data_IF_060534621249
#
_entry.id   IF_060534621249
#
_cell.length_a   1.000
_cell.length_b   1.000
_cell.length_c   1.000
_cell.angle_alpha   90.00
_cell.angle_beta   90.00
_cell.angle_gamma   90.00
#
_symmetry.space_group_name_H-M   'P 1'
#
loop_
_entity.id
_entity.type
_entity.pdbx_description
1 polymer ?
#
# COMPACT_ATOMS: atom_id res chain seq x y z
N UNK A 1 -19.70 -29.45 -21.78
CA UNK A 1 -18.81 -29.25 -22.64
C UNK A 1 -18.04 -27.99 -22.06
N UNK A 2 -16.13 -28.29 -22.09
CA UNK A 2 -14.90 -27.24 -21.53
C UNK A 2 -15.74 -26.53 -22.47
N UNK A 3 -15.88 -25.00 -22.38
CA UNK A 3 -15.09 -24.29 -23.58
C UNK A 3 -13.70 -24.00 -23.45
N UNK A 4 -13.19 -23.73 -24.66
CA UNK A 4 -11.89 -22.89 -24.96
C UNK A 4 -11.44 -21.58 -24.46
N UNK A 5 -12.70 -21.52 -23.38
CA UNK A 5 -12.28 -19.97 -22.93
C UNK A 5 -11.73 -19.68 -22.01
N UNK A 6 -11.18 -20.78 -21.29
CA UNK A 6 -10.36 -20.63 -19.85
C UNK A 6 -8.96 -20.28 -20.15
N UNK A 7 -8.31 -20.89 -21.53
CA UNK A 7 -6.93 -20.47 -22.24
C UNK A 7 -6.94 -19.32 -22.30
N UNK A 8 -7.89 -18.56 -23.14
CA UNK A 8 -7.92 -17.31 -23.95
C UNK A 8 -7.74 -16.20 -22.41
N UNK A 9 -8.57 -16.73 -21.48
CA UNK A 9 -8.61 -15.52 -20.10
C UNK A 9 -7.57 -15.32 -19.63
N UNK A 10 -6.64 -16.99 -19.30
CA UNK A 10 -5.60 -16.57 -19.03
C UNK A 10 -4.63 -16.32 -19.80
N UNK A 11 -4.74 -16.36 -20.64
CA UNK A 11 -3.38 -15.48 -21.58
C UNK A 11 -3.47 -13.77 -21.78
N UNK A 12 -4.68 -13.71 -21.96
CA UNK A 12 -5.10 -11.89 -21.72
C UNK A 12 -4.42 -11.50 -20.58
N UNK A 13 -4.93 -12.03 -19.13
CA UNK A 13 -4.68 -11.80 -17.67
C UNK A 13 -3.23 -11.43 -17.75
N UNK A 14 -2.17 -12.83 -18.34
CA UNK A 14 -0.79 -12.92 -18.29
C UNK A 14 -0.35 -11.54 -19.04
N UNK A 15 -0.92 -11.38 -20.39
CA UNK A 15 -0.20 -10.31 -21.06
C UNK A 15 -0.52 -8.97 -20.54
N UNK A 16 -2.13 -8.74 -19.65
CA UNK A 16 -2.24 -7.34 -18.93
C UNK A 16 -1.51 -7.47 -17.79
N UNK A 17 -0.87 -8.34 -17.08
CA UNK A 17 -0.05 -8.36 -15.81
C UNK A 17 1.55 -7.59 -16.29
N UNK A 18 2.08 -8.34 -17.72
CA UNK A 18 3.46 -8.57 -18.02
C UNK A 18 3.28 -6.67 -18.62
N UNK A 19 2.39 -6.32 -18.92
CA UNK A 19 2.40 -5.22 -19.54
C UNK A 19 2.02 -3.98 -18.44
N UNK A 20 1.47 -4.42 -17.35
CA UNK A 20 1.87 -3.42 -16.27
C UNK A 20 3.07 -3.70 -15.61
N UNK A 21 3.90 -4.64 -15.31
CA UNK A 21 4.73 -5.08 -14.60
C UNK A 21 6.21 -4.24 -15.46
N UNK A 22 5.79 -3.97 -16.80
CA UNK A 22 6.68 -3.24 -17.47
C UNK A 22 6.98 -1.88 -17.08
N UNK A 23 5.50 -1.21 -17.07
CA UNK A 23 5.05 0.12 -16.78
C UNK A 23 5.79 0.13 -15.40
N UNK A 24 5.26 -0.86 -14.29
CA UNK A 24 5.90 -0.72 -13.06
C UNK A 24 7.65 -0.51 -12.81
N UNK A 25 7.99 -1.00 -13.49
CA UNK A 25 9.88 -1.12 -13.57
C UNK A 25 10.00 0.22 -14.27
N UNK A 26 9.44 0.35 -15.20
CA UNK A 26 9.54 2.11 -15.66
C UNK A 26 9.38 3.58 -14.54
N UNK A 27 7.92 2.93 -13.86
CA UNK A 27 7.88 3.64 -12.78
C UNK A 27 8.64 3.90 -11.38
N UNK A 28 9.84 2.92 -10.88
CA UNK A 28 10.76 2.47 -10.54
C UNK A 28 11.57 2.85 -10.91
N UNK A 29 12.14 2.68 -11.70
CA UNK A 29 13.78 3.74 -12.54
C UNK A 29 13.42 4.68 -12.25
N UNK A 30 12.22 5.93 -12.31
CA UNK A 30 12.39 7.10 -12.42
C UNK A 30 12.27 7.57 -10.93
N UNK A 31 11.07 6.88 -9.86
CA UNK A 31 11.62 6.96 -8.65
C UNK A 31 12.85 6.67 -7.80
N UNK A 32 13.79 5.87 -8.63
CA UNK A 32 15.36 6.01 -7.89
C UNK A 32 16.27 6.58 -8.70
N UNK A 33 15.71 7.11 -10.05
CA UNK A 33 16.58 8.07 -10.71
C UNK A 33 16.49 9.38 -9.96
N UNK A 34 15.32 10.14 -9.68
CA UNK A 34 14.96 11.42 -8.87
C UNK A 34 15.25 11.00 -6.88
N UNK A 35 15.60 9.76 -6.67
CA UNK A 35 16.17 9.37 -5.11
C UNK A 35 14.78 9.38 -3.88
N UNK A 36 12.97 9.13 -5.07
CA UNK A 36 12.17 9.00 -3.89
C UNK A 36 11.82 7.57 -3.77
N UNK A 37 11.91 7.85 -2.85
CA UNK A 37 11.07 6.41 -1.40
C UNK A 37 9.41 6.17 -2.06
N UNK A 38 9.06 5.91 -2.74
CA UNK A 38 7.84 5.13 -3.00
C UNK A 38 7.01 3.82 -2.31
N UNK A 39 6.07 4.13 -1.26
CA UNK A 39 5.33 3.75 -0.65
C UNK A 39 4.22 2.71 -0.87
N UNK A 40 3.53 1.93 -0.89
CA UNK A 40 1.99 1.95 -1.46
C UNK A 40 1.52 1.06 -0.04
N UNK A 41 0.56 1.97 0.21
CA UNK A 41 -0.68 1.71 1.04
C UNK A 41 -1.74 0.85 1.01
N UNK A 42 -1.93 -0.29 1.35
CA UNK A 42 -2.91 -1.15 1.01
C UNK A 42 -4.06 -1.56 2.48
N UNK A 43 -5.58 -1.68 2.15
CA UNK A 43 -6.04 -1.84 3.35
C UNK A 43 -7.52 -2.27 2.96
N UNK A 44 -8.52 -2.45 3.82
CA UNK A 44 -9.72 -2.52 3.95
C UNK A 44 -10.27 -0.94 3.63
N UNK A 45 -11.11 -1.03 3.14
CA UNK A 45 -12.26 0.45 3.32
C UNK A 45 -11.91 0.91 4.87
N UNK A 46 -11.51 2.38 5.66
CA UNK A 46 -11.57 2.89 6.31
C UNK A 46 -10.79 2.19 7.15
N UNK A 47 -9.70 1.21 7.44
CA UNK A 47 -8.56 0.60 7.94
C UNK A 47 -7.63 2.09 8.25
N UNK A 48 -7.85 3.38 7.96
CA UNK A 48 -7.18 5.01 8.77
C UNK A 48 -5.86 5.19 7.83
N UNK A 49 -5.81 4.81 5.97
CA UNK A 49 -4.67 4.84 5.32
C UNK A 49 -4.13 6.49 6.06
N UNK A 50 -5.47 7.49 5.15
CA UNK A 50 -5.48 8.91 5.02
C UNK A 50 -5.27 9.46 6.97
N UNK A 51 -5.83 9.15 7.92
CA UNK A 51 -5.21 9.73 9.08
C UNK A 51 -3.82 9.05 9.61
N UNK A 52 -3.45 7.78 9.07
CA UNK A 52 -2.16 7.46 9.23
C UNK A 52 -0.98 8.74 8.06
N UNK A 53 -1.54 8.91 7.11
CA UNK A 53 -0.62 9.82 6.24
C UNK A 53 -1.14 11.68 6.94
N UNK A 54 -1.79 12.26 7.12
CA UNK A 54 -2.41 13.24 7.59
C UNK A 54 -1.48 13.08 9.16
N UNK A 55 -1.09 11.87 9.86
CA UNK A 55 -0.35 12.38 11.26
C UNK A 55 1.23 11.70 10.76
N UNK A 56 1.41 11.08 9.47
CA UNK A 56 2.92 11.38 9.21
C UNK A 56 3.67 12.68 8.74
N UNK A 57 2.78 13.43 7.68
CA UNK A 57 2.58 14.67 7.21
C UNK A 57 2.94 15.44 8.63
N UNK A 58 1.80 15.60 9.75
CA UNK A 58 2.38 16.18 10.44
C UNK A 58 3.19 16.05 11.69
N UNK A 59 3.91 14.88 11.26
CA UNK A 59 5.01 14.54 12.34
C UNK A 59 6.50 14.46 11.58
N UNK A 60 6.38 14.46 10.47
CA UNK A 60 7.86 14.18 9.98
C UNK A 60 8.11 15.42 8.48
N UNK A 61 7.13 16.53 8.18
CA UNK A 61 7.21 17.31 6.96
C UNK A 61 8.03 18.08 7.04
N UNK A 62 8.60 18.25 8.46
CA UNK A 62 10.34 19.08 8.16
C UNK A 62 11.44 18.43 8.61
N UNK A 63 11.38 17.17 8.30
CA UNK A 63 11.93 15.90 8.17
C UNK A 63 12.08 15.69 6.95
N UNK A 64 10.99 15.15 5.78
CA UNK A 64 10.96 15.25 4.62
C UNK A 64 10.02 15.66 3.85
N UNK A 65 10.41 15.99 2.71
CA UNK A 65 9.66 16.73 1.37
C UNK A 65 8.47 15.29 0.98
N UNK A 66 7.24 15.22 1.00
CA UNK A 66 6.45 13.85 1.42
C UNK A 66 5.44 14.65 0.14
N UNK A 67 5.07 13.50 -0.73
CA UNK A 67 4.04 13.60 -1.52
C UNK A 67 3.27 12.31 -1.64
N UNK A 68 1.61 12.58 -2.30
CA UNK A 68 1.08 11.57 -2.78
C UNK A 68 0.70 11.20 -3.77
N UNK A 69 -0.03 9.92 -4.01
CA UNK A 69 -0.75 9.49 -5.39
C UNK A 69 -2.26 9.22 -4.02
N UNK A 70 -3.19 9.57 -4.28
CA UNK A 70 -4.46 9.24 -3.50
C UNK A 70 -5.88 8.37 -4.90
N UNK A 71 -5.84 7.23 -4.28
CA UNK A 71 -6.42 6.26 -5.43
C UNK A 71 -7.91 5.94 -4.67
N UNK A 72 -9.20 6.56 -5.39
CA UNK A 72 -10.41 6.57 -4.81
C UNK A 72 -11.27 6.16 -5.73
N UNK A 73 -12.40 5.63 -5.80
CA UNK A 73 -13.53 5.02 -6.63
C UNK A 73 -14.26 6.45 -7.50
N UNK A 74 -14.31 7.34 -6.82
CA UNK A 74 -15.38 8.43 -7.13
C UNK A 74 -15.19 9.51 -6.59
N UNK A 75 -14.57 9.94 -5.20
CA UNK A 75 -14.41 11.08 -4.64
C UNK A 75 -13.36 11.91 -4.30
N UNK A 76 -12.47 13.47 -4.27
CA UNK A 76 -11.44 13.51 -3.86
C UNK A 76 -11.18 14.00 -2.26
N UNK A 77 -12.18 13.90 -1.43
CA UNK A 77 -11.89 13.77 -0.05
C UNK A 77 -10.30 13.61 0.69
N UNK A 78 -10.48 12.92 0.13
CA UNK A 78 -8.85 12.20 0.67
C UNK A 78 -7.70 13.18 -0.01
N UNK A 79 -7.33 13.60 -1.18
CA UNK A 79 -6.88 14.40 -1.27
C UNK A 79 -6.47 15.58 -1.42
N UNK A 80 -8.01 16.07 -0.90
CA UNK A 80 -8.26 17.29 -0.30
C UNK A 80 -7.50 17.64 1.27
N UNK A 81 -7.72 16.58 1.84
CA UNK A 81 -7.45 16.42 3.27
C UNK A 81 -5.71 16.17 3.41
N UNK A 82 -5.27 16.13 2.40
CA UNK A 82 -3.81 15.84 2.30
C UNK A 82 -3.29 17.09 1.78
N UNK A 83 -3.88 17.67 1.13
CA UNK A 83 -3.28 19.29 0.60
C UNK A 83 -3.62 20.53 1.19
N UNK A 84 -5.03 20.07 2.16
CA UNK A 84 -4.72 21.26 3.37
C UNK A 84 -3.77 20.60 4.50
N UNK A 85 -2.92 19.91 4.35
CA UNK A 85 -1.20 19.67 5.24
C UNK A 85 -0.35 20.51 4.58
N UNK A 86 -0.44 20.94 3.26
CA UNK A 86 0.50 21.76 2.73
C UNK A 86 1.32 21.07 1.61
N UNK A 87 1.01 19.30 1.60
CA UNK A 87 1.53 18.69 0.40
C UNK A 87 0.96 18.55 -0.46
N UNK A 88 2.03 18.37 -1.47
CA UNK A 88 1.15 18.03 -3.09
C UNK A 88 0.95 16.65 -3.05
N UNK A 89 -0.48 16.58 -3.43
CA UNK A 89 -1.49 15.54 -3.74
C UNK A 89 -2.47 15.17 -4.65
N UNK A 90 -1.84 14.08 -5.77
CA UNK A 90 -2.78 14.11 -7.14
C UNK A 90 -3.86 13.05 -6.77
N UNK A 91 -5.19 12.67 -7.27
CA UNK A 91 -6.39 12.44 -6.80
C UNK A 91 -6.12 11.20 -8.34
N UNK A 92 -6.25 9.97 -8.37
CA UNK A 92 -6.66 9.50 -9.37
C UNK A 92 -8.00 8.64 -8.86
N UNK A 93 -9.09 8.69 -9.91
CA UNK A 93 -10.52 8.41 -9.54
C UNK A 93 -10.51 7.14 -10.73
N UNK A 94 -10.23 5.99 -9.71
CA UNK A 94 -10.31 4.72 -10.43
C UNK A 94 -11.84 4.14 -11.65
N UNK A 95 -12.36 5.08 -10.82
CA UNK A 95 -14.21 4.48 -11.63
C UNK A 95 -14.41 3.36 -10.98
N UNK A 96 -14.54 1.94 -11.57
CA UNK A 96 -14.89 0.91 -11.03
C UNK A 96 -13.72 -0.16 -10.78
N UNK A 97 -12.25 0.29 -11.19
CA UNK A 97 -11.57 -0.65 -10.88
C UNK A 97 -11.07 -0.67 -9.39
N UNK A 98 -10.72 -1.47 -8.91
CA UNK A 98 -10.98 -2.11 -7.39
C UNK A 98 -9.75 -1.83 -6.92
N UNK A 99 -8.20 -1.32 -7.87
CA UNK A 99 -7.10 -1.03 -7.35
C UNK A 99 -6.94 -0.42 -8.61
N UNK A 100 -5.79 0.39 -7.90
CA UNK A 100 -4.74 1.18 -9.09
C UNK A 100 -3.58 0.11 -9.81
N UNK A 101 -2.91 0.26 -10.92
CA UNK A 101 -2.17 0.46 -11.87
C UNK A 101 -0.91 0.81 -11.70
N UNK A 102 -0.09 0.26 -12.54
CA UNK A 102 1.23 0.94 -12.94
C UNK A 102 1.14 2.19 -13.95
N UNK A 103 0.24 2.36 -15.05
CA UNK A 103 -0.31 3.26 -15.80
C UNK A 103 -0.85 4.62 -15.39
N UNK A 104 -1.80 4.01 -14.09
CA UNK A 104 -2.94 4.96 -13.44
C UNK A 104 -1.68 5.97 -12.60
N UNK A 105 -0.66 4.91 -12.13
CA UNK A 105 0.39 5.75 -11.04
C UNK A 105 1.65 6.37 -12.26
N UNK A 106 1.20 5.86 -13.18
CA UNK A 106 2.96 6.80 -13.95
C UNK A 106 2.10 8.31 -14.63
N UNK A 107 0.92 7.95 -15.15
CA UNK A 107 -0.09 9.42 -15.28
C UNK A 107 0.24 10.76 -14.48
N UNK A 108 -0.21 10.03 -13.03
CA UNK A 108 -0.50 10.77 -11.82
C UNK A 108 1.39 11.57 -11.67
N UNK A 109 2.23 10.74 -11.42
CA UNK A 109 3.52 11.60 -11.16
C UNK A 109 3.56 12.35 -12.16
N UNK A 110 3.39 12.60 -13.76
CA UNK A 110 3.27 13.91 -14.48
C UNK A 110 2.68 15.25 -13.88
N UNK A 111 1.89 14.98 -12.37
CA UNK A 111 1.49 16.32 -11.89
C UNK A 111 1.96 16.64 -10.50
N UNK A 112 3.20 15.77 -10.21
CA UNK A 112 4.33 16.05 -9.32
C UNK A 112 5.56 16.58 -9.66
N UNK A 113 6.17 17.48 -9.06
CA UNK A 113 7.82 17.08 -9.55
C UNK A 113 8.55 16.67 -8.18
N UNK A 114 8.73 15.21 -9.26
CA UNK A 114 9.99 14.08 -7.76
C UNK A 114 10.96 15.02 -7.42
N UNK A 115 11.67 16.15 -8.14
CA UNK A 115 12.97 16.64 -7.76
C UNK A 115 12.79 17.06 -6.39
N UNK A 116 11.38 17.43 -6.23
CA UNK A 116 11.26 18.06 -4.58
C UNK A 116 9.95 16.92 -4.20
N UNK A 117 10.34 15.20 -3.84
CA UNK A 117 10.27 14.57 -2.96
C UNK A 117 10.64 14.10 -2.57
N UNK A 118 11.11 13.78 -1.08
CA UNK A 118 11.93 12.30 -0.72
C UNK A 118 11.11 11.07 -0.68
N UNK A 119 9.76 11.19 0.20
CA UNK A 119 8.71 10.30 0.12
C UNK A 119 7.30 10.46 -0.68
N UNK A 120 7.24 9.75 -1.19
CA UNK A 120 6.07 9.39 -1.98
C UNK A 120 5.34 8.10 -1.67
N UNK A 121 3.57 8.27 -1.37
CA UNK A 121 2.86 7.66 -0.27
C UNK A 121 1.89 7.16 -2.05
N UNK A 122 1.47 6.24 -2.18
CA UNK A 122 0.77 6.06 -2.77
C UNK A 122 -0.80 4.73 -1.81
N UNK A 123 -1.79 6.10 -1.67
CA UNK A 123 -2.78 5.63 -1.00
C UNK A 123 -3.59 5.11 -2.27
N UNK A 124 -3.79 3.07 -1.78
CA UNK A 124 -4.55 2.48 -2.82
C UNK A 124 -5.23 2.37 -2.58
N UNK A 125 -6.66 2.16 -3.60
CA UNK A 125 -8.01 1.69 -3.15
C UNK A 125 -8.32 0.80 -2.15
N UNK A 126 -9.10 1.28 -0.99
CA UNK A 126 -9.34 -0.09 -0.07
C UNK A 126 -10.56 -1.19 -0.50
N UNK A 127 -9.21 -2.38 -0.65
CA UNK A 127 -9.36 -3.19 -0.94
C UNK A 127 -8.67 -4.07 -0.47
N UNK A 128 -8.65 -5.62 0.62
CA UNK A 128 -7.71 -6.53 0.54
C UNK A 128 -7.59 -8.01 -0.28
N UNK A 129 -8.00 -7.63 -1.80
CA UNK A 129 -7.83 -8.68 -2.02
C UNK A 129 -7.20 -8.27 -3.77
N UNK A 130 -7.12 -7.29 -4.36
CA UNK A 130 -7.31 -6.56 -5.90
C UNK A 130 -6.06 -6.53 -5.85
N UNK A 131 -5.36 -5.31 -4.72
CA UNK A 131 -3.85 -4.52 -5.35
C UNK A 131 -2.93 -5.13 -4.96
N UNK A 132 -3.48 -6.34 -4.52
CA UNK A 132 -1.64 -7.35 -4.16
C UNK A 132 -1.01 -7.98 -5.18
N UNK A 133 -1.90 -8.56 -6.12
CA UNK A 133 -1.55 -8.64 -7.83
C UNK A 133 -0.81 -7.63 -8.67
N UNK A 134 -0.71 -6.20 -7.94
CA UNK A 134 -0.26 -5.30 -8.94
C UNK A 134 0.82 -4.75 -8.46
N UNK A 135 1.78 -4.52 -9.34
CA UNK A 135 2.89 -3.72 -8.81
C UNK A 135 3.02 -2.17 -9.31
N UNK A 136 3.41 -1.59 -8.41
CA UNK A 136 2.96 -0.17 -8.90
C UNK A 136 4.41 0.98 -9.64
N UNK A 137 5.44 -0.05 -9.20
CA UNK A 137 6.80 1.02 -9.06
C UNK A 137 7.24 1.43 -8.04
N UNK A 138 6.70 1.04 -6.94
CA UNK A 138 6.42 1.14 -5.42
C UNK A 138 7.55 0.31 -4.40
N UNK A 139 8.71 0.86 -3.65
CA UNK A 139 9.79 0.55 -3.19
C UNK A 139 9.03 -0.83 -2.10
N UNK A 140 8.10 -0.53 -1.39
CA UNK A 140 7.97 -1.36 -0.04
C UNK A 140 6.26 -1.08 -0.14
N UNK A 141 5.61 -2.30 0.20
CA UNK A 141 4.12 -2.55 0.85
C UNK A 141 3.84 -2.78 2.38
N UNK A 142 2.89 -1.72 2.23
CA UNK A 142 2.65 -1.25 3.68
C UNK A 142 1.09 -1.93 3.78
N UNK A 143 0.30 -3.12 4.88
CA UNK A 143 -0.78 -3.20 4.71
C UNK A 143 -1.16 -3.03 6.22
N UNK A 144 -2.46 -1.95 6.11
CA UNK A 144 -3.05 -2.25 7.70
C UNK A 144 -3.94 -2.67 7.58
N UNK A 145 -4.29 -3.33 9.25
CA UNK A 145 -5.67 -4.13 9.70
C UNK A 145 -5.96 -3.56 10.89
N UNK A 146 -7.28 -2.77 10.78
CA UNK A 146 -7.87 -2.26 11.89
C UNK A 146 -8.11 -3.29 12.76
N UNK A 147 -8.03 -2.75 14.16
CA UNK A 147 -8.53 -4.49 15.12
C UNK A 147 -9.63 -3.84 15.32
N UNK A 148 -10.97 -3.01 14.47
CA UNK A 148 -11.98 -3.60 14.07
C UNK A 148 -12.67 -4.13 13.06
N UNK A 149 -11.39 -4.84 12.10
CA UNK A 149 -12.09 -6.13 11.41
C UNK A 149 -11.53 -7.17 11.58
N UNK A 150 -11.29 -7.41 12.73
CA UNK A 150 -10.88 -9.23 13.47
C UNK A 150 -9.42 -9.60 13.23
N UNK A 151 -9.07 -10.15 13.76
CA UNK A 151 -7.56 -10.69 14.13
C UNK A 151 -7.71 -12.04 12.78
N UNK A 152 -8.53 -12.21 12.38
CA UNK A 152 -8.28 -13.61 11.38
C UNK A 152 -8.50 -12.75 9.87
N UNK A 153 -8.36 -12.26 9.52
CA UNK A 153 -8.32 -11.23 8.28
C UNK A 153 -6.84 -11.95 7.26
N UNK A 154 -5.72 -11.85 8.21
CA UNK A 154 -4.61 -12.58 7.43
C UNK A 154 -4.21 -13.74 6.82
N UNK A 155 -5.66 -14.82 7.68
CA UNK A 155 -5.52 -15.79 7.06
C UNK A 155 -6.92 -16.29 5.91
N UNK A 156 -7.79 -15.02 5.85
CA UNK A 156 -8.61 -14.46 5.12
C UNK A 156 -8.00 -14.45 3.56
N UNK A 157 -6.96 -13.21 3.73
CA UNK A 157 -6.63 -12.31 2.72
C UNK A 157 -4.84 -13.10 2.70
N UNK A 158 -4.99 -14.22 2.57
CA UNK A 158 -3.27 -14.57 2.47
C UNK A 158 -2.41 -13.54 1.23
N UNK A 159 -2.82 -13.62 0.00
CA UNK A 159 -1.92 -12.93 -0.75
C UNK A 159 -1.75 -11.31 -0.93
N UNK A 160 -2.60 -10.70 0.41
CA UNK A 160 -2.10 -9.62 0.67
C UNK A 160 -1.58 -9.49 1.51
N UNK A 161 -1.11 -10.13 2.49
CA UNK A 161 -0.90 -10.77 3.89
C UNK A 161 0.61 -11.05 3.79
N UNK A 162 0.93 -11.73 2.41
CA UNK A 162 2.34 -12.34 2.03
C UNK A 162 3.09 -11.29 1.18
N UNK A 163 2.42 -10.64 0.34
CA UNK A 163 2.78 -9.38 -0.29
C UNK A 163 3.49 -8.06 0.84
N UNK A 164 3.15 -7.86 1.77
CA UNK A 164 3.04 -6.95 3.06
C UNK A 164 4.83 -7.16 3.40
N UNK A 165 5.47 -6.09 3.37
CA UNK A 165 6.83 -5.41 3.53
C UNK A 165 6.79 -5.11 4.95
N UNK A 166 5.92 -4.32 5.61
CA UNK A 166 5.10 -4.31 7.07
C UNK A 166 3.60 -4.51 7.03
N UNK A 167 3.42 -4.66 8.10
CA UNK A 167 1.97 -4.81 8.99
C UNK A 167 1.70 -3.62 9.92
N UNK A 168 0.91 -2.81 9.64
CA UNK A 168 0.43 -2.07 11.14
C UNK A 168 -1.04 -2.68 11.33
N UNK A 169 -1.46 -2.74 12.61
CA UNK A 169 -2.12 -3.11 13.30
C UNK A 169 -2.94 -1.50 13.74
N UNK A 170 -3.74 -1.15 13.30
CA UNK A 170 -4.38 0.16 13.35
C UNK A 170 -5.32 0.00 14.00
N UNK A 171 -5.51 1.99 14.96
CA UNK A 171 -6.70 2.04 15.64
C UNK A 171 -6.60 0.71 16.86
N UNK A 172 -5.24 1.06 17.12
CA UNK A 172 -5.09 0.05 18.59
C UNK A 172 -5.71 0.99 20.04
N UNK A 173 -6.04 1.90 19.72
CA UNK A 173 -6.65 2.71 20.85
C UNK A 173 -8.00 2.16 21.52
N UNK A 174 -8.62 1.52 20.43
CA UNK A 174 -9.47 0.85 20.96
C UNK A 174 -9.66 -0.73 21.58
N UNK A 175 -8.74 -1.39 21.60
CA UNK A 175 -8.41 -2.53 21.97
C UNK A 175 -8.67 -2.50 23.52
N UNK A 176 -8.75 -1.11 24.31
CA UNK A 176 -9.11 -1.16 25.72
C UNK A 176 -10.70 -1.38 25.72
N UNK A 177 -11.66 -1.23 24.63
CA UNK A 177 -13.17 -1.28 24.34
C UNK A 177 -13.46 -2.26 23.62
N UNK A 178 -12.17 -3.41 22.50
CA UNK A 178 -12.68 -4.27 22.29
C UNK A 178 -12.02 -5.54 22.23
N UNK A 179 -13.36 -6.62 23.17
CA UNK A 179 -12.49 -7.63 23.56
C UNK A 179 -12.45 -8.91 22.66
N UNK A 180 -12.30 -8.72 21.38
CA UNK A 180 -12.77 -9.91 20.27
C UNK A 180 -11.71 -10.06 19.56
N UNK A 181 -10.39 -8.85 19.62
CA UNK A 181 -9.29 -8.67 18.39
C UNK A 181 -7.96 -8.80 19.43
N UNK A 182 -7.01 -10.17 19.15
CA UNK A 182 -5.93 -10.41 19.78
C UNK A 182 -4.57 -10.22 18.86
N UNK A 183 -4.03 -9.05 18.87
CA UNK A 183 -2.29 -8.86 18.22
C UNK A 183 -1.84 -9.82 17.47
N UNK A 184 -1.24 -10.14 18.79
CA UNK A 184 -0.70 -11.84 19.20
C UNK A 184 -1.06 -12.53 18.02
N UNK A 185 -2.24 -13.02 17.93
CA UNK A 185 -3.25 -13.88 17.07
C UNK A 185 -2.78 -13.33 15.57
N UNK A 186 -3.28 -11.95 15.27
CA UNK A 186 -3.06 -11.38 13.62
C UNK A 186 -1.26 -11.87 13.66
N UNK A 187 -0.90 -11.63 14.29
CA UNK A 187 0.79 -11.50 14.07
C UNK A 187 0.84 -13.01 13.24
N UNK A 188 0.54 -14.01 14.55
CA UNK A 188 1.23 -15.54 14.20
C UNK A 188 0.43 -16.10 13.05
N UNK A 189 -1.11 -15.02 12.77
CA UNK A 189 -1.56 -15.90 11.60
C UNK A 189 -0.63 -15.25 10.04
N UNK A 190 0.04 -14.16 10.17
CA UNK A 190 0.56 -13.57 9.38
C UNK A 190 2.19 -14.52 9.13
N UNK A 191 2.65 -15.13 10.00
CA UNK A 191 4.02 -15.64 10.47
C UNK A 191 3.45 -16.76 9.52
N UNK A 192 1.98 -17.67 9.93
CA UNK A 192 1.48 -18.63 9.06
C UNK A 192 1.61 -18.63 7.22
N UNK A 193 1.37 -17.40 6.70
CA UNK A 193 1.80 -17.53 5.39
C UNK A 193 2.90 -17.26 5.43
N UNK A 194 4.31 -17.27 6.04
CA UNK A 194 5.58 -17.64 5.94
C UNK A 194 6.15 -15.99 5.80
N UNK A 195 4.91 -14.83 6.01
CA UNK A 195 5.41 -13.65 6.02
C UNK A 195 6.45 -12.77 7.42
N UNK A 196 7.83 -12.18 7.20
CA UNK A 196 8.62 -12.15 8.28
C UNK A 196 8.26 -10.80 8.66
N UNK A 197 7.76 -9.86 8.02
CA UNK A 197 7.59 -8.84 7.66
C UNK A 197 7.12 -8.08 9.56
N UNK A 198 7.80 -6.71 9.93
CA UNK A 198 7.23 -6.66 11.23
C UNK A 198 5.63 -5.96 11.24
N UNK A 199 5.64 -6.58 12.37
CA UNK A 199 3.81 -6.03 12.60
C UNK A 199 4.11 -4.92 14.07
N UNK A 200 2.99 -3.95 13.51
CA UNK A 200 3.16 -2.64 14.68
C UNK A 200 1.85 -2.52 15.29
N UNK A 201 1.74 -2.13 16.41
CA UNK A 201 0.51 -1.29 16.83
C UNK A 201 0.36 0.53 16.91
N UNK A 202 -0.82 0.28 16.73
CA UNK A 202 -0.70 1.83 16.10
C UNK A 202 -2.27 2.41 16.44
N UNK A 203 -1.91 4.29 16.76
CA UNK A 203 -3.14 4.55 16.86
C UNK A 203 -2.60 5.94 15.90
N UNK A 204 -3.67 6.68 14.80
CA UNK A 204 -3.47 7.88 14.22
C UNK A 204 -3.93 9.42 15.62
N UNK A 205 -4.89 8.37 16.40
CA UNK A 205 -5.22 9.32 17.87
C UNK A 205 -3.70 9.77 18.65
N UNK A 206 -2.93 8.96 18.89
CA UNK A 206 -1.94 8.72 19.66
C UNK A 206 -0.60 8.82 19.05
N UNK A 207 -0.13 9.85 18.51
CA UNK A 207 1.14 9.83 17.92
C UNK A 207 2.33 9.42 18.14
N UNK A 208 2.22 9.09 19.38
CA UNK A 208 3.24 8.57 20.13
C UNK A 208 3.27 7.05 20.06
N UNK A 209 2.16 6.15 19.38
CA UNK A 209 2.23 5.23 18.86
C UNK A 209 2.87 4.83 17.56
N UNK A 210 2.93 5.75 17.09
CA UNK A 210 3.40 6.02 15.66
C UNK A 210 5.29 6.01 15.48
N UNK A 211 5.87 6.38 16.59
CA UNK A 211 7.07 6.74 16.55
C UNK A 211 7.92 4.80 15.95
N UNK A 212 7.34 3.66 16.08
CA UNK A 212 7.93 2.95 15.47
C UNK A 212 7.38 2.49 13.91
N UNK A 213 6.66 3.21 13.76
CA UNK A 213 6.24 3.75 12.28
C UNK A 213 6.83 5.10 11.30
N UNK A 214 7.54 5.63 12.08
CA UNK A 214 8.21 6.61 11.86
C UNK A 214 9.59 6.58 11.70
N UNK A 215 10.06 5.63 12.52
CA UNK A 215 11.66 4.98 12.54
C UNK A 215 11.83 3.86 11.47
N UNK A 216 10.78 3.05 10.69
CA UNK A 216 10.76 2.40 10.05
C UNK A 216 11.03 3.09 8.58
N UNK A 217 10.29 3.93 8.73
CA UNK A 217 10.18 5.51 7.05
C UNK A 217 11.48 5.68 7.14
N UNK A 218 12.40 6.08 7.86
CA UNK A 218 13.42 6.50 8.28
C UNK A 218 14.46 5.51 8.06
N UNK A 219 14.34 4.16 8.45
CA UNK A 219 15.38 3.21 7.75
C UNK A 219 15.41 2.69 6.73
N UNK A 220 14.26 2.99 6.07
CA UNK A 220 13.55 2.41 4.85
C UNK A 220 14.27 3.61 3.53
N UNK A 221 14.14 4.95 4.47
CA UNK A 221 14.79 5.95 3.32
C UNK A 221 16.08 5.97 3.34
N UNK A 222 16.80 5.59 4.49
CA UNK A 222 18.03 5.68 4.39
C UNK A 222 19.25 4.11 3.72
N UNK A 223 18.12 3.12 3.68
CA UNK A 223 18.46 2.36 2.96
C UNK A 223 18.05 2.28 1.51
N UNK A 224 17.08 3.06 0.75
CA UNK A 224 16.79 3.82 -0.29
C UNK A 224 18.17 4.41 -0.89
N UNK A 225 18.47 5.24 -0.19
CA UNK A 225 19.58 6.09 -0.67
C UNK A 225 20.92 5.62 -0.15
N UNK A 226 20.94 4.67 0.47
CA UNK A 226 22.32 3.86 0.38
C UNK A 226 22.53 3.01 -1.00
N UNK A 227 21.42 3.30 -1.79
CA UNK A 227 21.83 2.48 -3.09
C UNK A 227 20.73 0.76 -2.94
N UNK A 228 20.37 0.80 -1.89
CA UNK A 228 20.41 -0.89 -1.80
C UNK A 228 19.24 -1.04 -2.44
N UNK A 229 18.82 -2.17 -3.27
CA UNK A 229 17.45 -2.25 -4.22
C UNK A 229 17.07 -2.73 -3.45
N UNK A 230 15.44 -2.04 -3.37
CA UNK A 230 14.35 -2.15 -3.20
C UNK A 230 13.21 -2.47 -3.82
N UNK A 231 12.48 -4.02 -3.46
CA UNK A 231 11.46 -4.69 -4.66
C UNK A 231 10.60 -4.80 -3.74
N UNK A 232 9.48 -4.59 -4.20
CA UNK A 232 7.68 -4.61 -3.22
C UNK A 232 8.20 -6.22 -3.47
N UNK A 233 7.44 -7.26 -2.67
CA UNK A 233 6.77 -8.57 -2.92
C UNK A 233 5.54 -8.00 -3.82
N UNK A 234 5.56 -8.91 -4.69
CA UNK A 234 4.15 -8.87 -5.53
C UNK A 234 3.73 -10.26 -5.54
N UNK A 235 2.29 -10.70 -5.50
CA UNK A 235 2.09 -12.09 -5.46
C UNK A 235 1.63 -12.43 -6.78
N UNK A 236 2.14 -12.87 -8.27
CA UNK A 236 1.70 -13.04 -9.19
C UNK A 236 0.76 -14.39 -8.94
N UNK A 237 0.71 -15.09 -8.08
CA UNK A 237 -0.56 -16.08 -7.06
C UNK A 237 -2.12 -15.61 -7.41
N UNK A 238 -2.02 -14.35 -7.40
CA UNK A 238 -3.41 -13.60 -7.76
C UNK A 238 -4.10 -13.41 -8.63
N UNK A 239 -3.81 -13.64 -10.09
CA UNK A 239 -4.35 -13.77 -11.13
C UNK A 239 -4.42 -15.46 -11.19
N UNK A 240 -3.53 -16.75 -10.94
CA UNK A 240 -3.95 -17.60 -10.76
C UNK A 240 -5.30 -18.14 -9.96
N UNK A 241 -4.88 -18.08 -8.86
CA UNK A 241 -6.71 -17.65 -8.18
C UNK A 241 -7.58 -17.19 -8.27
N UNK A 242 -7.73 -15.95 -8.98
CA UNK A 242 -8.87 -15.26 -9.98
C UNK A 242 -9.41 -15.95 -10.87
N UNK A 243 -8.64 -16.53 -11.89
CA UNK A 243 -8.75 -17.25 -13.16
C UNK A 243 -9.30 -18.73 -12.99
N UNK A 244 -9.76 -19.49 -12.06
CA UNK A 244 -9.86 -20.33 -11.32
C UNK A 244 -11.48 -20.20 -10.75
N UNK A 245 -11.94 -19.32 -10.55
CA UNK A 245 -13.29 -18.76 -9.80
C UNK A 245 -14.14 -18.86 -11.12
#
# INVERSE_FOLDING_TARGET
EHTSDGKATVEVLTALLHENDHQAAHNREHFDRHGVLAINLMSSPGAGKTSLLEATIDALGEEFRIGVVEGDLETENDARRIRARGVPAVQITTGQACHLDAHMVHDALHDLDLDDIDLLFIENVGNLVCPASFDLGHHANVTLLSVTEGDDKPAKYPVMFRAADLVLLTKCDLLEVLGDFDPEGAERRIRELANTAPVLQSSARQTESLEPWFAWLREMHERHRSGQALNPRTQPDGASLHARA
#
